data_IF_990822586804
#
_entry.id   IF_990822586804
#
_cell.length_a   1.000
_cell.length_b   1.000
_cell.length_c   1.000
_cell.angle_alpha   90.00
_cell.angle_beta   90.00
_cell.angle_gamma   90.00
#
_symmetry.space_group_name_H-M   'P 1'
#
loop_
_entity.id
_entity.type
_entity.pdbx_description
1 polymer ?
#
# COMPACT_ATOMS: atom_id res chain seq x y z
N UNK A 1 4.38 21.57 11.68
CA UNK A 1 4.91 20.37 11.56
C UNK A 1 5.22 19.77 10.31
N UNK A 2 6.60 19.38 10.07
CA UNK A 2 7.21 18.58 8.69
C UNK A 2 6.28 17.28 8.15
N UNK A 3 5.82 17.59 7.77
CA UNK A 3 5.16 16.31 7.01
C UNK A 3 6.23 15.73 6.04
N UNK A 4 6.00 14.28 6.47
CA UNK A 4 6.93 13.44 5.71
C UNK A 4 5.95 13.05 4.75
N UNK A 5 7.03 12.76 3.80
CA UNK A 5 6.43 11.73 2.63
C UNK A 5 6.63 10.50 3.04
N UNK A 6 6.19 9.75 2.86
CA UNK A 6 6.19 8.27 2.71
C UNK A 6 5.37 7.71 1.68
N UNK A 7 5.78 7.10 1.29
CA UNK A 7 4.85 5.69 0.22
C UNK A 7 3.28 5.50 0.41
N UNK A 8 3.16 4.92 1.87
CA UNK A 8 1.94 4.99 2.28
C UNK A 8 0.92 5.91 2.34
N UNK A 9 1.28 7.27 2.50
CA UNK A 9 0.62 8.40 2.50
C UNK A 9 0.84 8.56 1.55
N UNK A 10 1.43 8.43 0.12
CA UNK A 10 1.34 8.84 -0.85
C UNK A 10 0.31 8.54 -1.84
N UNK A 11 -0.08 6.68 -0.86
CA UNK A 11 -0.94 5.50 -1.86
C UNK A 11 -2.65 6.28 -1.18
N UNK A 12 -2.62 7.01 -0.12
CA UNK A 12 -3.60 7.09 0.61
C UNK A 12 -4.15 8.46 -0.05
N UNK A 13 -3.48 9.24 -0.19
CA UNK A 13 -3.43 10.97 -0.74
C UNK A 13 -3.90 10.77 -2.04
N UNK A 14 -3.48 9.88 -2.69
CA UNK A 14 -3.44 9.61 -4.31
C UNK A 14 -5.39 9.22 -4.52
N UNK A 15 -5.26 7.77 -3.60
CA UNK A 15 -6.78 7.10 -3.30
C UNK A 15 -7.80 8.62 -3.07
N UNK A 16 -7.28 8.67 -2.17
CA UNK A 16 -8.25 9.68 -1.25
C UNK A 16 -8.98 11.24 -2.32
N UNK A 17 -8.10 11.65 -2.90
CA UNK A 17 -8.22 12.52 -3.81
C UNK A 17 -9.04 11.93 -5.55
N UNK A 18 -8.90 10.72 -5.60
CA UNK A 18 -8.67 10.21 -7.11
C UNK A 18 -9.51 8.72 -6.72
N UNK A 19 -10.72 8.79 -5.86
CA UNK A 19 -11.40 7.42 -5.63
C UNK A 19 -11.54 6.21 -7.15
N UNK A 20 -11.67 6.54 -8.14
CA UNK A 20 -10.96 5.78 -9.26
C UNK A 20 -10.00 4.74 -9.03
N UNK A 21 -9.18 5.24 -8.86
CA UNK A 21 -7.89 4.46 -8.36
C UNK A 21 -8.22 3.13 -7.82
N UNK A 22 -8.99 3.14 -6.94
CA UNK A 22 -9.63 1.98 -6.36
C UNK A 22 -9.82 0.75 -7.39
N UNK A 23 -10.37 1.08 -8.58
CA UNK A 23 -10.87 0.03 -9.51
C UNK A 23 -9.86 -0.38 -10.38
N UNK A 24 -8.76 0.00 -9.97
CA UNK A 24 -7.12 -0.92 -11.21
C UNK A 24 -7.36 -2.15 -10.61
N UNK A 25 -6.55 -2.53 -11.09
CA UNK A 25 -6.33 -3.97 -10.81
C UNK A 25 -5.17 -4.49 -10.46
N UNK A 26 -5.10 -4.54 -9.22
CA UNK A 26 -4.51 -4.53 -8.11
C UNK A 26 -4.93 -5.65 -6.45
N UNK A 27 -3.85 -6.16 -6.04
CA UNK A 27 -4.54 -6.90 -4.88
C UNK A 27 -4.10 -6.76 -3.45
N UNK A 28 -4.04 -6.35 -2.33
CA UNK A 28 -3.92 -5.74 -1.12
C UNK A 28 -3.73 -7.36 -0.13
N UNK A 29 -3.99 -8.03 -0.72
CA UNK A 29 -4.05 -9.49 0.20
C UNK A 29 -2.79 -9.97 0.43
N UNK A 30 -1.59 -10.18 -0.30
CA UNK A 30 0.05 -10.01 -0.17
C UNK A 30 0.57 -8.97 0.66
N UNK A 31 -0.26 -7.62 0.73
CA UNK A 31 0.42 -6.99 1.99
C UNK A 31 -0.07 -6.72 2.88
N UNK A 32 -1.34 -7.63 3.53
CA UNK A 32 -2.12 -7.86 4.63
C UNK A 32 -1.03 -8.16 5.89
N UNK A 33 0.00 -9.09 5.61
CA UNK A 33 1.46 -9.54 6.32
C UNK A 33 1.91 -8.06 6.64
N UNK A 34 1.92 -7.19 5.98
CA UNK A 34 2.94 -6.05 6.40
C UNK A 34 2.67 -4.83 7.33
N UNK A 35 3.52 -4.95 8.63
CA UNK A 35 3.17 -4.22 9.49
C UNK A 35 3.87 -2.79 9.64
N UNK A 36 3.36 -1.94 8.26
CA UNK A 36 3.19 -0.69 8.08
C UNK A 36 2.17 0.19 8.17
N UNK A 37 3.06 1.59 9.27
CA UNK A 37 1.56 2.37 9.67
C UNK A 37 0.91 2.81 8.53
N UNK A 38 -0.21 2.71 8.51
CA UNK A 38 -1.51 3.27 7.60
C UNK A 38 -1.66 2.44 6.74
N UNK A 39 -1.28 0.80 6.51
CA UNK A 39 -1.66 -0.19 5.77
C UNK A 39 -3.47 -0.34 5.76
N UNK A 40 -3.67 -0.36 6.96
CA UNK A 40 -5.11 -0.44 7.50
C UNK A 40 -6.03 0.58 6.74
N UNK A 41 -5.65 1.53 7.33
CA UNK A 41 -6.62 2.78 6.45
C UNK A 41 -6.63 2.71 5.09
N UNK A 42 -5.58 2.47 4.29
CA UNK A 42 -5.42 2.19 2.71
C UNK A 42 -5.94 1.38 2.65
N UNK A 43 -6.32 0.20 3.13
CA UNK A 43 -7.07 -1.06 2.60
C UNK A 43 -8.39 -0.90 2.85
N UNK A 44 -9.04 -0.36 4.28
CA UNK A 44 -9.64 0.15 4.53
C UNK A 44 -11.01 1.03 3.67
N UNK A 45 -9.64 2.28 2.98
CA UNK A 45 -10.04 3.50 1.61
C UNK A 45 -10.64 2.59 0.77
N UNK A 46 -9.34 1.48 -0.11
CA UNK A 46 -10.09 0.83 -1.00
C UNK A 46 -11.10 0.06 -1.19
N UNK A 47 -11.53 -0.46 0.19
CA UNK A 47 -12.90 -1.44 -0.04
C UNK A 47 -13.63 -0.22 0.09
N UNK A 48 -13.76 0.54 0.38
CA UNK A 48 -14.70 2.49 0.37
C UNK A 48 -15.01 2.21 -1.25
N UNK A 49 -13.95 2.57 -1.62
CA UNK A 49 -13.86 3.17 -2.97
C UNK A 49 -14.37 2.27 -4.25
N UNK A 50 -14.08 1.12 -3.89
CA UNK A 50 -14.47 -0.48 -4.56
C UNK A 50 -16.15 -1.21 -4.19
N UNK A 51 -16.70 -0.50 -3.21
CA UNK A 51 -17.83 -1.15 -2.86
C UNK A 51 -19.71 0.28 -3.30
N UNK A 52 -18.33 1.68 -3.14
CA UNK A 52 -18.87 2.46 -3.70
C UNK A 52 -18.17 3.30 -5.09
N UNK A 53 -18.55 2.99 -6.39
CA UNK A 53 -18.02 3.08 -7.66
C UNK A 53 -18.80 4.93 -7.46
N UNK A 54 -17.74 5.97 -7.98
CA UNK A 54 -18.23 7.23 -8.12
C UNK A 54 -18.16 7.69 -6.69
N UNK A 55 -17.71 7.42 -5.96
CA UNK A 55 -17.59 8.10 -4.38
C UNK A 55 -16.63 9.16 -4.55
N UNK A 56 -17.27 10.37 -3.97
CA UNK A 56 -16.22 11.62 -3.98
C UNK A 56 -15.92 11.80 -2.76
N UNK A 57 -13.97 12.65 -3.01
CA UNK A 57 -13.56 12.81 -1.76
C UNK A 57 -14.19 13.30 -0.49
N UNK A 58 -15.34 14.01 -0.67
CA UNK A 58 -16.02 14.99 0.33
C UNK A 58 -16.99 13.78 0.88
N UNK A 59 -17.70 12.72 0.22
CA UNK A 59 -18.14 11.49 0.34
C UNK A 59 -17.44 10.88 1.69
N UNK A 60 -15.98 10.32 0.85
CA UNK A 60 -15.32 9.80 2.18
C UNK A 60 -14.53 10.52 3.15
N UNK A 61 -14.16 12.00 3.07
CA UNK A 61 -13.91 12.78 4.45
C UNK A 61 -15.17 12.50 5.11
N UNK A 62 -16.52 12.75 4.88
CA UNK A 62 -17.87 12.09 5.63
C UNK A 62 -17.57 11.16 6.10
N UNK A 63 -17.38 9.99 5.35
CA UNK A 63 -17.68 8.56 6.14
C UNK A 63 -16.82 8.81 7.27
N UNK A 64 -15.77 9.07 7.12
CA UNK A 64 -14.58 9.13 8.29
C UNK A 64 -14.57 10.23 9.34
N UNK A 65 -15.65 10.97 9.52
CA UNK A 65 -15.79 12.36 10.14
C UNK A 65 -15.81 11.37 11.58
N UNK A 66 -15.28 11.98 12.54
CA UNK A 66 -15.31 12.18 13.95
C UNK A 66 -14.48 10.72 14.31
N UNK A 67 -13.65 10.17 13.40
CA UNK A 67 -13.16 8.89 13.77
C UNK A 67 -11.35 9.29 14.31
N UNK A 68 -10.71 8.73 14.92
CA UNK A 68 -9.07 8.51 14.66
C UNK A 68 -8.45 9.26 13.56
N UNK A 69 -9.57 9.03 12.50
CA UNK A 69 -8.56 8.76 10.95
C UNK A 69 -8.94 10.22 10.13
N UNK A 70 -9.94 10.80 10.99
CA UNK A 70 -10.36 12.35 10.25
C UNK A 70 -9.28 13.40 9.93
N UNK A 71 -8.65 13.59 10.85
CA UNK A 71 -7.46 14.61 10.87
C UNK A 71 -6.53 14.17 9.85
N UNK A 72 -5.72 13.03 9.69
CA UNK A 72 -5.06 12.55 8.66
C UNK A 72 -5.27 12.39 7.44
N UNK A 73 -6.86 12.17 7.06
CA UNK A 73 -7.19 12.32 6.20
C UNK A 73 -7.24 13.24 5.38
N UNK A 74 -8.29 14.27 6.26
CA UNK A 74 -8.06 15.97 5.69
C UNK A 74 -7.08 16.63 5.62
N UNK A 75 -5.90 16.06 6.45
CA UNK A 75 -4.50 16.68 5.73
C UNK A 75 -3.88 16.46 3.74
N UNK A 76 -4.33 14.94 4.09
CA UNK A 76 -3.96 13.75 3.08
C UNK A 76 -5.00 14.90 1.54
N UNK A 77 -6.12 14.95 1.94
CA UNK A 77 -6.89 15.39 1.04
C UNK A 77 -6.27 17.21 0.63
N UNK A 78 -5.88 17.80 1.21
CA UNK A 78 -5.34 19.19 0.88
C UNK A 78 -3.63 18.72 0.60
N UNK A 79 -3.35 17.53 0.34
CA UNK A 79 -1.58 17.62 0.34
C UNK A 79 -1.44 17.75 -1.11
N UNK A 80 -1.01 18.79 -1.57
CA UNK A 80 -0.23 18.83 -3.21
C UNK A 80 0.94 17.98 -3.30
N UNK A 81 0.59 16.78 -3.89
CA UNK A 81 1.95 16.09 -4.31
C UNK A 81 2.91 16.31 -5.50
N UNK A 82 2.22 17.58 -6.58
CA UNK A 82 2.89 18.11 -7.02
C UNK A 82 4.18 16.85 -8.52
N UNK A 83 2.39 16.31 -8.66
CA UNK A 83 2.27 14.94 -9.75
C UNK A 83 1.21 15.57 -10.41
N UNK A 84 1.68 15.59 -12.22
CA UNK A 84 0.78 16.01 -13.35
C UNK A 84 -0.71 15.18 -13.14
N UNK A 85 -1.57 15.48 -13.80
CA UNK A 85 -3.13 14.66 -13.49
C UNK A 85 -2.78 13.79 -14.50
N UNK A 86 -2.01 13.32 -15.51
CA UNK A 86 -1.62 12.47 -16.64
C UNK A 86 -1.04 11.31 -15.70
N UNK A 87 -0.40 11.90 -14.93
CA UNK A 87 1.15 10.76 -14.08
C UNK A 87 0.43 10.25 -12.46
N UNK A 88 -0.84 10.56 -12.41
CA UNK A 88 -1.56 10.28 -11.27
C UNK A 88 -1.78 8.74 -10.95
N UNK A 89 -1.69 7.81 -12.43
CA UNK A 89 -2.18 6.77 -11.95
C UNK A 89 -1.08 5.76 -12.39
N UNK A 90 0.15 6.25 -13.19
CA UNK A 90 1.75 5.62 -13.19
C UNK A 90 1.80 5.73 -11.72
N UNK A 91 1.94 6.77 -11.17
CA UNK A 91 2.57 7.39 -9.95
C UNK A 91 1.72 6.00 -9.32
N UNK A 92 0.69 6.05 -8.59
CA UNK A 92 0.07 5.04 -7.80
C UNK A 92 0.46 3.66 -8.10
N UNK A 93 0.54 3.09 -9.18
CA UNK A 93 0.75 1.99 -9.50
C UNK A 93 2.45 1.68 -9.17
N UNK A 94 3.21 2.67 -9.65
CA UNK A 94 4.70 2.45 -9.42
C UNK A 94 5.02 2.18 -7.67
N UNK A 95 3.95 3.42 -7.03
CA UNK A 95 4.39 3.52 -5.43
C UNK A 95 3.47 1.68 -4.30
N UNK A 96 2.49 1.35 -5.70
CA UNK A 96 2.31 -0.26 -5.57
C UNK A 96 3.64 -0.78 -5.00
N UNK A 97 3.99 -1.17 -6.75
CA UNK A 97 4.69 -1.61 -6.99
C UNK A 97 6.15 -1.65 -6.22
N UNK A 98 6.35 -0.35 -5.87
CA UNK A 98 7.85 -0.05 -4.71
C UNK A 98 7.40 -1.02 -3.67
N UNK A 99 5.94 -0.68 -3.11
CA UNK A 99 5.62 -1.27 -1.47
C UNK A 99 5.71 -2.88 -1.47
N UNK A 100 5.46 -3.32 -2.88
CA UNK A 100 4.97 -5.20 -2.91
C UNK A 100 6.75 -5.40 -2.86
N UNK A 101 7.95 -5.06 -3.26
CA UNK A 101 9.26 -5.27 -3.61
C UNK A 101 9.89 -4.82 -2.40
N UNK A 102 9.22 -3.94 -1.39
CA UNK A 102 9.94 -3.96 -0.35
C UNK A 102 9.33 -4.35 1.21
N UNK A 103 7.69 -5.20 1.11
CA UNK A 103 7.41 -6.02 1.98
C UNK A 103 8.01 -7.62 1.53
N UNK A 104 8.24 -8.00 0.19
CA UNK A 104 8.81 -9.10 0.03
C UNK A 104 10.34 -9.22 0.35
N UNK A 105 10.93 -8.63 0.51
CA UNK A 105 12.30 -8.33 0.68
C UNK A 105 12.92 -8.26 2.20
N UNK A 106 11.63 -7.46 3.35
CA UNK A 106 10.98 -7.75 4.47
C UNK A 106 11.35 -9.23 4.64
N UNK A 107 10.40 -9.85 3.90
CA UNK A 107 9.67 -11.37 4.40
C UNK A 107 10.65 -12.53 4.05
N UNK A 108 11.98 -12.38 3.41
CA UNK A 108 12.65 -12.61 2.66
C UNK A 108 13.91 -12.88 3.64
N UNK A 109 14.10 -11.69 4.56
CA UNK A 109 15.42 -11.21 5.79
C UNK A 109 14.76 -12.22 6.53
N UNK A 110 13.31 -11.78 7.10
CA UNK A 110 12.56 -12.08 8.60
C UNK A 110 12.81 -14.22 8.27
N UNK A 111 12.84 -14.70 7.28
CA UNK A 111 12.41 -16.04 6.51
C UNK A 111 14.22 -16.62 6.68
N UNK A 112 15.49 -15.83 6.41
CA UNK A 112 16.54 -15.70 6.32
C UNK A 112 17.45 -15.71 8.16
N UNK A 113 16.25 -14.90 8.87
CA UNK A 113 17.04 -15.08 10.00
C UNK A 113 16.40 -15.84 11.34
N UNK A 114 15.41 -16.51 10.50
CA UNK A 114 14.64 -16.99 11.09
C UNK A 114 15.41 -18.51 11.20
N UNK A 115 15.69 -19.12 9.76
CA UNK A 115 16.72 -20.42 9.23
C UNK A 115 18.00 -20.27 10.03
N UNK A 116 18.68 -19.26 10.68
CA UNK A 116 20.28 -19.39 11.31
C UNK A 116 20.01 -19.18 12.88
N UNK A 117 18.89 -18.60 13.26
CA UNK A 117 18.43 -19.11 14.31
C UNK A 117 17.48 -20.37 15.18
N UNK A 118 16.49 -20.63 14.24
CA UNK A 118 15.79 -21.89 14.53
C UNK A 118 15.77 -22.84 13.30
N UNK A 119 16.02 -22.50 12.16
CA UNK A 119 15.68 -23.38 11.01
C UNK A 119 14.47 -23.04 10.40
N UNK A 120 14.32 -23.70 9.26
CA UNK A 120 12.96 -23.26 8.57
C UNK A 120 12.38 -25.01 8.27
N UNK A 121 10.58 -24.46 8.95
CA UNK A 121 9.93 -25.57 8.21
C UNK A 121 10.01 -26.18 6.71
N UNK A 122 9.31 -27.58 6.39
CA UNK A 122 9.48 -27.21 4.87
C UNK A 122 8.67 -26.73 4.02
N UNK A 123 7.70 -26.26 4.32
CA UNK A 123 6.75 -25.05 3.93
C UNK A 123 7.22 -23.14 4.04
N UNK A 124 8.12 -23.12 4.70
CA UNK A 124 8.86 -22.14 4.96
C UNK A 124 10.15 -21.86 3.87
N UNK A 125 11.00 -23.04 3.86
CA UNK A 125 11.38 -22.83 2.96
C UNK A 125 10.95 -23.02 1.18
N UNK A 126 10.03 -23.95 0.89
CA UNK A 126 9.14 -23.18 -0.12
C UNK A 126 8.79 -21.94 -0.12
N UNK A 127 8.48 -21.48 0.47
CA UNK A 127 7.93 -20.10 0.71
C UNK A 127 9.14 -19.12 0.35
N UNK A 128 10.11 -19.27 1.07
CA UNK A 128 11.49 -18.55 1.05
C UNK A 128 12.05 -19.01 -0.80
N UNK A 129 11.88 -19.88 -0.95
CA UNK A 129 12.49 -20.28 -2.83
C UNK A 129 10.83 -19.74 -3.65
N UNK A 130 10.02 -19.76 -3.28
CA UNK A 130 9.08 -18.49 -4.40
C UNK A 130 9.33 -17.48 -4.21
N UNK A 131 9.53 -16.66 -3.10
CA UNK A 131 9.78 -15.02 -2.94
C UNK A 131 11.19 -14.86 -3.34
N UNK A 132 12.51 -15.50 -3.40
CA UNK A 132 12.90 -15.45 -3.87
C UNK A 132 12.93 -15.23 -5.38
N UNK A 133 12.64 -16.63 -6.15
CA UNK A 133 12.55 -16.33 -7.47
C UNK A 133 11.56 -15.22 -8.12
N UNK A 134 10.25 -14.82 -7.23
CA UNK A 134 9.36 -14.01 -7.75
C UNK A 134 10.50 -12.43 -7.91
N UNK A 135 11.35 -12.42 -6.43
CA UNK A 135 12.28 -11.19 -6.54
C UNK A 135 13.21 -10.77 -7.30
N UNK A 136 13.23 -12.11 -8.18
CA UNK A 136 14.79 -11.77 -8.99
C UNK A 136 13.75 -11.51 -10.92
N UNK A 137 12.46 -12.24 -11.14
CA UNK A 137 12.05 -11.88 -11.62
C UNK A 137 11.54 -10.41 -12.05
N UNK A 138 11.14 -9.56 -10.53
CA UNK A 138 10.94 -8.33 -10.22
C UNK A 138 11.91 -7.05 -10.66
N UNK A 139 13.33 -7.96 -10.69
CA UNK A 139 14.49 -6.86 -10.85
C UNK A 139 14.82 -7.21 -12.57
N UNK A 140 14.15 -8.07 -13.31
CA UNK A 140 14.36 -7.89 -14.70
C UNK A 140 13.65 -7.29 -15.62
N UNK A 141 12.69 -6.95 -14.97
CA UNK A 141 11.27 -5.91 -15.29
C UNK A 141 11.16 -4.87 -15.41
#
# INVERSE_FOLDING_TARGET
VKFKRTPMRLLIGLLLQNPALAQLDYDLSSLRGLNEPGFDLFNELTVLCRDHIGITMGQILEYWRDTKNSKPLEILALWDHLIEEDKIEDTFRDTLAYLYIQFMDQHIEELIAKDRTTGLEIAEKQELAQLLSERQQNNNS
#
